data_IF_388981016366
#
_entry.id   IF_388981016366
#
_cell.length_a   1.000
_cell.length_b   1.000
_cell.length_c   1.000
_cell.angle_alpha   90.00
_cell.angle_beta   90.00
_cell.angle_gamma   90.00
#
_symmetry.space_group_name_H-M   'P 1'
#
loop_
_entity.id
_entity.type
_entity.pdbx_description
1 polymer ?
#
# COMPACT_ATOMS: atom_id res chain seq x y z
N UNK A 1 -18.12 -5.73 13.82
CA UNK A 1 -17.40 -4.53 13.05
C UNK A 1 -16.66 -3.82 13.73
N UNK A 2 -15.59 -3.95 12.38
CA UNK A 2 -14.60 -2.72 13.07
C UNK A 2 -15.24 -1.13 12.19
N UNK A 3 -14.62 -0.30 13.54
CA UNK A 3 -15.25 1.15 13.41
C UNK A 3 -13.59 1.96 13.06
N UNK A 4 -13.69 2.76 12.06
CA UNK A 4 -12.20 3.29 11.97
C UNK A 4 -12.39 5.43 12.12
N UNK A 5 -11.75 6.00 12.91
CA UNK A 5 -12.10 7.08 13.14
C UNK A 5 -12.30 7.71 11.96
N UNK A 6 -13.10 8.90 12.16
CA UNK A 6 -13.06 10.18 10.97
C UNK A 6 -12.27 10.94 10.98
N UNK A 7 -11.63 11.56 9.57
CA UNK A 7 -10.99 12.47 9.50
C UNK A 7 -11.05 13.75 10.75
N UNK A 8 -10.12 14.16 11.05
CA UNK A 8 -10.13 15.43 12.08
C UNK A 8 -10.49 16.90 11.37
N UNK A 9 -10.04 17.25 10.04
CA UNK A 9 -10.15 17.63 8.83
C UNK A 9 -11.32 17.34 8.18
N UNK A 10 -12.66 17.35 8.35
CA UNK A 10 -13.48 16.71 7.57
C UNK A 10 -13.73 17.25 6.14
N UNK A 11 -13.30 19.17 6.47
CA UNK A 11 -13.88 19.87 4.86
C UNK A 11 -12.55 19.31 4.12
N UNK A 12 -11.46 19.05 4.57
CA UNK A 12 -10.91 18.37 3.85
C UNK A 12 -10.45 17.38 2.90
N UNK A 13 -11.03 16.36 3.67
CA UNK A 13 -11.21 14.72 3.29
C UNK A 13 -11.33 14.68 2.01
N UNK A 14 -10.82 14.01 1.19
CA UNK A 14 -11.15 13.84 -0.05
C UNK A 14 -12.31 12.88 -0.45
N UNK A 15 -12.76 12.95 -1.52
CA UNK A 15 -14.04 12.16 -2.40
C UNK A 15 -12.74 10.66 -2.41
N UNK A 16 -14.04 9.84 -2.00
CA UNK A 16 -13.36 8.05 -2.05
C UNK A 16 -13.42 7.75 -3.61
N UNK A 17 -13.40 8.58 -4.82
CA UNK A 17 -13.21 8.73 -5.97
C UNK A 17 -12.22 9.40 -6.09
N UNK A 18 -11.64 10.76 -5.36
CA UNK A 18 -10.19 11.15 -5.36
C UNK A 18 -8.94 10.30 -5.07
N UNK A 19 -9.54 9.19 -3.92
CA UNK A 19 -8.49 8.44 -3.05
C UNK A 19 -8.73 7.42 -3.86
N UNK A 20 -9.34 7.02 -4.22
CA UNK A 20 -8.92 5.55 -5.67
C UNK A 20 -8.03 5.83 -6.33
N UNK A 21 -8.32 7.60 -7.40
CA UNK A 21 -7.12 7.78 -8.10
C UNK A 21 -6.33 8.14 -8.12
N UNK A 22 -5.84 8.51 -6.27
CA UNK A 22 -4.36 8.02 -6.16
C UNK A 22 -3.90 6.86 -5.75
N UNK A 23 -4.47 6.05 -5.27
CA UNK A 23 -4.57 4.87 -5.22
C UNK A 23 -3.79 3.98 -6.61
N UNK A 24 -4.71 4.53 -7.51
CA UNK A 24 -4.40 3.97 -8.73
C UNK A 24 -3.06 4.41 -9.55
N UNK A 25 -2.37 5.84 -9.34
CA UNK A 25 -1.52 6.20 -10.06
C UNK A 25 -0.38 6.43 -9.50
N UNK A 26 -0.45 6.12 -7.95
CA UNK A 26 0.80 5.97 -7.00
C UNK A 26 1.37 4.85 -7.03
N UNK A 27 2.60 4.62 -7.23
CA UNK A 27 3.19 3.16 -7.12
C UNK A 27 4.38 2.92 -5.78
N UNK A 28 4.26 3.54 -5.13
CA UNK A 28 4.79 2.92 -3.60
C UNK A 28 4.02 3.94 -2.79
N UNK A 29 3.79 3.45 -1.12
CA UNK A 29 3.44 4.12 -0.01
C UNK A 29 4.62 3.18 1.11
N UNK A 30 3.46 3.12 2.16
CA UNK A 30 4.32 3.07 3.65
C UNK A 30 3.45 2.11 4.55
N UNK A 31 3.59 0.40 4.35
CA UNK A 31 3.21 -0.22 4.91
C UNK A 31 3.63 -0.16 6.37
N UNK A 32 2.20 -0.53 7.34
CA UNK A 32 2.31 -0.37 8.94
C UNK A 32 1.61 -1.77 8.93
N UNK A 33 2.20 -2.10 9.93
CA UNK A 33 2.64 -3.48 10.61
C UNK A 33 2.83 -3.41 11.93
N UNK A 34 2.00 -4.60 12.48
CA UNK A 34 2.23 -4.82 14.35
C UNK A 34 3.40 -5.31 14.00
N UNK A 35 4.67 -5.20 14.35
CA UNK A 35 6.22 -5.56 14.40
C UNK A 35 6.50 -6.41 16.01
N UNK A 36 7.79 -6.78 15.86
CA UNK A 36 8.09 -7.81 16.76
C UNK A 36 8.05 -6.69 18.43
N UNK A 37 8.07 -7.17 19.66
CA UNK A 37 8.11 -6.22 20.63
C UNK A 37 6.71 -5.63 20.61
N UNK A 38 5.76 -5.86 19.17
CA UNK A 38 4.47 -4.66 19.53
C UNK A 38 4.85 -3.57 18.87
N UNK A 39 6.05 -3.33 18.47
CA UNK A 39 6.33 -2.18 17.95
C UNK A 39 5.97 -1.87 16.69
N UNK A 40 4.69 -0.57 16.18
CA UNK A 40 4.72 -0.54 15.15
C UNK A 40 5.72 -0.58 14.18
N UNK A 41 5.40 -1.12 12.82
CA UNK A 41 6.26 -1.24 12.18
C UNK A 41 5.92 -0.84 10.88
N UNK A 42 6.91 0.36 9.94
CA UNK A 42 6.32 1.15 9.20
C UNK A 42 7.74 0.79 8.08
N UNK A 43 6.95 0.66 6.68
CA UNK A 43 8.26 0.08 5.33
C UNK A 43 7.47 0.10 4.33
N UNK A 44 8.51 1.52 3.42
CA UNK A 44 8.00 1.63 2.09
C UNK A 44 8.34 0.55 1.30
N UNK A 45 7.36 0.46 0.45
CA UNK A 45 6.63 -0.91 -0.31
C UNK A 45 5.73 -0.46 -2.04
N UNK A 46 6.62 -0.91 -2.84
CA UNK A 46 5.49 -0.96 -3.64
C UNK A 46 4.12 -1.69 -3.92
N UNK A 47 3.26 -1.41 -4.93
CA UNK A 47 2.10 -1.64 -4.79
C UNK A 47 1.76 -1.59 -5.91
N UNK A 48 -0.22 -2.53 -6.35
CA UNK A 48 -0.78 -2.15 -7.21
C UNK A 48 -2.38 -2.28 -6.21
N UNK A 49 -2.81 -1.46 -7.07
CA UNK A 49 -4.30 -1.10 -6.56
C UNK A 49 -4.99 -1.85 -7.79
N UNK A 50 -5.82 -2.64 -7.28
CA UNK A 50 -6.52 -3.67 -8.51
C UNK A 50 -7.96 -3.78 -7.64
N UNK A 51 -9.36 -3.84 -8.37
CA UNK A 51 -10.46 -4.31 -7.83
C UNK A 51 -10.70 -3.59 -6.20
N UNK A 52 -10.70 -3.14 -5.47
CA UNK A 52 -10.75 -2.89 -4.04
C UNK A 52 -9.76 -3.60 -3.37
N UNK A 53 -8.74 -4.05 -3.73
CA UNK A 53 -7.41 -4.13 -2.87
C UNK A 53 -6.35 -3.77 -3.26
N UNK A 54 -5.60 -3.51 -2.27
CA UNK A 54 -4.11 -3.34 -2.99
C UNK A 54 -3.12 -4.45 -2.43
N UNK A 55 -2.17 -4.87 -3.56
CA UNK A 55 -1.40 -6.00 -3.77
C UNK A 55 0.71 -5.45 -3.89
N UNK A 56 1.17 -6.06 -2.70
CA UNK A 56 2.05 -5.96 -2.60
C UNK A 56 3.61 -7.49 -2.99
N UNK A 57 4.61 -6.99 -3.56
CA UNK A 57 5.68 -7.97 -3.55
C UNK A 57 6.59 -7.90 -2.96
N UNK A 58 6.74 -9.00 -2.18
CA UNK A 58 7.85 -9.27 -0.73
C UNK A 58 8.17 -10.40 -1.08
N UNK A 59 9.72 -10.78 0.09
CA UNK A 59 10.03 -11.83 -0.03
C UNK A 59 9.28 -12.56 0.52
N UNK A 60 9.68 -14.09 0.76
CA UNK A 60 9.16 -15.41 1.70
C UNK A 60 9.25 -15.46 2.61
N UNK A 61 10.23 -14.89 3.09
CA UNK A 61 10.59 -14.15 4.39
C UNK A 61 10.86 -13.11 4.95
N UNK A 62 11.13 -12.72 7.02
CA UNK A 62 11.74 -11.76 6.82
C UNK A 62 10.32 -11.16 7.82
N UNK A 63 10.72 -9.89 8.35
CA UNK A 63 10.14 -9.40 9.52
C UNK A 63 8.31 -9.12 9.14
N UNK A 64 8.44 -8.58 7.72
CA UNK A 64 6.95 -8.36 6.98
C UNK A 64 6.10 -9.51 7.08
N UNK A 65 6.67 -10.82 6.55
CA UNK A 65 5.88 -11.86 6.80
C UNK A 65 5.65 -12.29 8.21
N UNK A 66 6.47 -12.24 8.74
CA UNK A 66 6.38 -12.52 10.40
C UNK A 66 5.54 -11.85 11.14
N UNK A 67 5.32 -10.41 10.63
CA UNK A 67 4.29 -9.65 11.10
C UNK A 67 3.26 -10.24 10.79
N UNK A 68 2.98 -10.29 9.31
CA UNK A 68 1.74 -10.40 9.61
C UNK A 68 1.42 -11.97 9.24
N UNK A 69 1.65 -13.00 9.83
CA UNK A 69 1.53 -14.05 10.60
C UNK A 69 1.01 -13.90 11.94
N UNK A 70 1.70 -13.25 12.41
CA UNK A 70 1.22 -12.77 13.68
C UNK A 70 -0.25 -11.60 14.11
N UNK A 71 -0.43 -10.87 13.36
CA UNK A 71 -1.15 -9.87 12.81
C UNK A 71 -1.90 -9.33 11.79
N UNK A 72 -2.96 -9.71 11.18
CA UNK A 72 -3.34 -9.39 9.19
C UNK A 72 -3.47 -8.06 9.82
N UNK A 73 -3.81 -7.27 10.79
CA UNK A 73 -3.94 -5.64 10.67
C UNK A 73 -2.91 -4.79 10.07
N UNK A 74 -3.52 -3.78 9.35
CA UNK A 74 -2.36 -2.82 8.39
C UNK A 74 -3.42 -1.68 8.26
N UNK A 75 -2.20 -1.14 7.91
CA UNK A 75 -2.27 0.35 7.64
C UNK A 75 -1.67 0.78 6.44
N UNK A 76 -1.90 1.39 5.06
CA UNK A 76 -1.27 1.56 4.16
C UNK A 76 -1.00 3.47 3.72
N UNK A 77 -0.08 4.14 3.63
CA UNK A 77 -0.08 5.30 3.87
C UNK A 77 0.33 5.91 2.07
N UNK A 78 -0.18 6.27 1.06
CA UNK A 78 0.10 7.18 0.27
C UNK A 78 0.58 8.25 0.16
N UNK A 79 1.41 8.91 -0.02
CA UNK A 79 1.42 10.59 -0.11
C UNK A 79 1.61 11.13 -2.32
N UNK A 80 0.56 11.86 -2.54
CA UNK A 80 0.48 11.85 -3.75
C UNK A 80 0.75 13.57 -4.23
N UNK A 81 1.40 14.34 -3.07
CA UNK A 81 1.90 15.53 -3.46
C UNK A 81 1.96 15.90 -2.07
N UNK A 82 3.81 16.36 -1.71
CA UNK A 82 3.92 17.47 -0.77
C UNK A 82 4.67 18.21 -1.67
N UNK A 83 4.23 19.66 -1.10
CA UNK A 83 4.60 20.84 -1.86
C UNK A 83 4.71 21.74 -0.60
N UNK A 84 5.91 21.71 -0.18
CA UNK A 84 6.28 22.85 1.05
C UNK A 84 6.34 24.36 0.43
N UNK A 85 5.33 25.52 1.72
CA UNK A 85 5.33 26.65 0.95
C UNK A 85 6.06 26.92 2.05
N UNK A 86 7.11 27.44 1.66
CA UNK A 86 8.22 27.83 2.89
C UNK A 86 7.69 29.54 3.40
N UNK A 87 7.28 30.26 2.42
CA UNK A 87 6.71 31.89 2.89
C UNK A 87 5.57 31.85 3.43
N UNK A 88 4.84 30.72 3.29
CA UNK A 88 3.72 30.42 4.06
C UNK A 88 3.48 29.72 5.33
N UNK A 89 4.19 29.33 5.80
CA UNK A 89 5.28 28.23 6.95
C UNK A 89 4.47 27.05 6.71
N UNK A 90 3.57 26.47 5.94
CA UNK A 90 3.06 25.05 5.48
C UNK A 90 3.32 24.62 4.08
N UNK A 91 2.88 23.27 4.45
CA UNK A 91 2.99 21.77 3.73
C UNK A 91 2.01 21.66 3.17
N UNK A 92 1.53 21.51 1.67
CA UNK A 92 0.09 21.21 0.75
C UNK A 92 0.63 19.72 0.95
N UNK A 93 -0.46 18.91 1.10
CA UNK A 93 0.25 17.89 0.16
C UNK A 93 -1.46 17.13 0.56
N UNK A 94 -1.50 16.31 -0.41
CA UNK A 94 -2.75 15.00 -0.89
C UNK A 94 -2.22 13.43 -0.39
N UNK A 95 -3.00 13.12 0.60
CA UNK A 95 -2.65 11.59 1.19
C UNK A 95 -3.59 10.83 1.50
N UNK A 96 -3.73 9.42 1.22
CA UNK A 96 -4.29 8.00 1.49
C UNK A 96 -3.89 7.73 2.47
N UNK A 97 -4.80 7.54 3.50
CA UNK A 97 -4.64 6.18 4.35
C UNK A 97 -5.54 5.06 4.51
N UNK A 98 -5.35 3.70 4.15
CA UNK A 98 -5.86 3.06 4.27
C UNK A 98 -6.03 1.79 5.16
N UNK A 99 -7.09 1.28 6.01
CA UNK A 99 -7.63 0.38 6.92
C UNK A 99 -7.17 -0.76 6.76
N UNK A 100 -7.11 -1.86 6.60
CA UNK A 100 -7.65 -3.11 6.77
C UNK A 100 -7.10 -3.90 7.26
N UNK A 101 -7.00 -5.42 6.28
CA UNK A 101 -6.40 -6.70 6.69
C UNK A 101 -5.72 -7.61 5.23
N UNK A 102 -4.12 -7.65 5.78
CA UNK A 102 -3.48 -8.33 4.56
C UNK A 102 -3.24 -9.65 5.53
N UNK A 103 -2.89 -10.02 3.86
CA UNK A 103 -2.58 -11.82 3.72
C UNK A 103 -2.13 -12.17 3.28
N UNK A 104 -1.05 -13.14 3.04
CA UNK A 104 -0.33 -13.79 2.27
C UNK A 104 -1.23 -14.46 0.77
N UNK A 105 -0.91 -14.33 0.00
CA UNK A 105 -1.51 -14.79 -1.02
C UNK A 105 -0.47 -16.55 -1.31
N UNK A 106 -1.45 -17.52 -1.14
CA UNK A 106 -0.80 -19.01 -1.00
C UNK A 106 -1.60 -19.59 -2.20
N UNK A 107 -2.30 -19.36 -3.12
CA UNK A 107 -2.33 -19.81 -4.44
C UNK A 107 -1.38 -19.43 -5.63
N UNK A 108 -1.65 -20.61 -6.29
CA UNK A 108 -0.19 -20.02 -7.21
C UNK A 108 -0.75 -19.46 -8.62
N UNK A 109 -1.91 -19.82 -8.63
CA UNK A 109 -2.43 -18.87 -9.91
C UNK A 109 -2.87 -17.54 -9.79
N UNK A 110 -2.97 -16.90 -8.27
CA UNK A 110 -3.55 -15.73 -7.70
C UNK A 110 -2.07 -15.35 -7.67
N UNK A 111 -1.13 -16.16 -7.18
CA UNK A 111 0.35 -15.38 -6.75
C UNK A 111 1.17 -15.17 -8.47
N UNK A 112 0.73 -15.89 -9.48
CA UNK A 112 0.71 -15.18 -10.70
C UNK A 112 0.55 -14.21 -11.28
N UNK A 113 -1.04 -14.38 -11.47
CA UNK A 113 -1.83 -12.96 -11.79
C UNK A 113 -1.58 -11.85 -10.77
N UNK A 114 -1.05 -12.03 -9.13
CA UNK A 114 -0.82 -10.70 -8.94
C UNK A 114 0.69 -9.88 -9.48
N UNK A 115 1.97 -10.95 -9.31
CA UNK A 115 2.88 -11.04 -10.05
C UNK A 115 3.12 -10.12 -11.44
N UNK A 116 2.06 -10.96 -12.39
CA UNK A 116 1.87 -10.21 -13.56
C UNK A 116 1.43 -8.65 -13.26
N UNK A 117 0.53 -8.31 -12.17
CA UNK A 117 -0.14 -6.86 -12.35
C UNK A 117 0.86 -6.02 -11.85
N UNK A 118 1.50 -6.39 -10.74
CA UNK A 118 2.77 -5.54 -10.20
C UNK A 118 4.06 -5.60 -11.75
N UNK A 119 4.17 -6.34 -11.64
CA UNK A 119 5.08 -6.16 -13.00
C UNK A 119 4.98 -5.51 -14.15
N UNK A 120 3.77 -5.19 -14.94
CA UNK A 120 3.16 -5.06 -15.51
C UNK A 120 2.59 -3.27 -15.42
N UNK A 121 2.53 -2.97 -14.18
CA UNK A 121 2.45 -1.66 -13.60
C UNK A 121 3.64 -1.30 -13.55
N UNK A 122 4.83 -1.68 -13.51
CA UNK A 122 6.77 -0.99 -13.23
C UNK A 122 7.09 -1.78 -14.26
N UNK A 123 7.08 -2.58 -15.35
CA UNK A 123 7.93 -2.85 -16.55
C UNK A 123 6.93 -3.30 -17.48
N UNK A 124 5.80 -2.53 -18.28
CA UNK A 124 4.91 -3.35 -18.68
C UNK A 124 5.28 -4.07 -20.34
N UNK A 125 6.61 -4.33 -20.65
CA UNK A 125 7.48 -4.42 -22.34
C UNK A 125 8.08 -5.52 -21.45
N UNK A 126 8.60 -6.47 -20.47
CA UNK A 126 9.02 -7.36 -19.94
C UNK A 126 8.71 -8.16 -19.02
N UNK A 127 7.49 -9.32 -19.39
CA UNK A 127 6.93 -10.29 -19.31
C UNK A 127 7.81 -11.20 -19.37
N UNK A 128 9.33 -11.31 -19.66
CA UNK A 128 9.76 -12.74 -19.61
C UNK A 128 10.67 -12.49 -18.51
N UNK A 129 11.10 -11.34 -18.31
CA UNK A 129 12.10 -10.68 -16.81
C UNK A 129 10.75 -11.28 -15.62
N UNK A 130 9.94 -11.04 -15.74
CA UNK A 130 8.96 -11.36 -14.64
C UNK A 130 9.02 -12.60 -14.58
N UNK A 131 8.59 -13.33 -15.46
CA UNK A 131 8.09 -15.09 -15.77
C UNK A 131 9.51 -15.70 -15.00
N UNK A 132 11.10 -15.32 -15.24
CA UNK A 132 12.17 -15.56 -14.23
C UNK A 132 12.12 -15.42 -12.61
N UNK A 133 11.23 -14.46 -12.45
CA UNK A 133 11.37 -13.91 -10.90
C UNK A 133 10.60 -14.85 -10.23
N UNK A 134 9.43 -15.24 -10.86
CA UNK A 134 8.45 -16.24 -10.38
C UNK A 134 9.39 -17.60 -9.97
#
# INVERSE_FOLDING_TARGET
MEQFREMRRKRQQLSEEESISILQKSTAGTLALLGDNDYPYAVPISFVYANGRLYFHSALSGHKVDAIRKCDKASFCVIAQDDVQPEKFTTFFRSVIAFGRIHIIEDEAEKLATARMLGNRYNPNQEEALQKEL
#
